data_IF_715566812691
#
_entry.id   IF_715566812691
#
_cell.length_a   1.000
_cell.length_b   1.000
_cell.length_c   1.000
_cell.angle_alpha   90.00
_cell.angle_beta   90.00
_cell.angle_gamma   90.00
#
_symmetry.space_group_name_H-M   'P 1'
#
loop_
_entity.id
_entity.type
_entity.pdbx_description
1 polymer ?
#
# COMPACT_ATOMS: atom_id res chain seq x y z
N UNK A 1 -0.50 -2.87 -15.96
CA UNK A 1 0.23 -2.44 -14.51
C UNK A 1 1.34 -2.68 -13.95
N UNK A 2 1.17 -4.53 -13.90
CA UNK A 2 1.97 -5.16 -13.36
C UNK A 2 3.31 -5.68 -14.92
N UNK A 3 2.88 -5.71 -15.74
CA UNK A 3 3.28 -6.25 -16.84
C UNK A 3 3.72 -7.68 -16.61
N UNK A 4 4.06 -8.64 -17.53
CA UNK A 4 4.44 -9.72 -17.79
C UNK A 4 6.33 -9.77 -17.26
N UNK A 5 6.47 -10.71 -16.66
CA UNK A 5 8.03 -10.87 -16.33
C UNK A 5 9.42 -10.13 -17.25
N UNK A 6 8.87 -10.63 -18.30
CA UNK A 6 9.94 -10.41 -19.77
C UNK A 6 9.83 -9.11 -19.97
N UNK A 7 8.30 -7.94 -19.69
CA UNK A 7 8.27 -6.61 -19.90
C UNK A 7 7.58 -5.92 -18.79
N UNK A 8 8.44 -5.81 -17.34
CA UNK A 8 7.86 -5.08 -16.69
C UNK A 8 7.12 -3.99 -16.67
N UNK A 9 5.91 -3.95 -16.01
CA UNK A 9 4.88 -2.55 -15.70
C UNK A 9 5.59 -1.44 -15.28
N UNK A 10 4.42 -0.49 -15.21
CA UNK A 10 5.26 0.63 -14.59
C UNK A 10 5.01 0.48 -12.79
N UNK A 11 4.40 -0.53 -12.43
CA UNK A 11 4.64 -0.32 -10.85
C UNK A 11 5.87 -0.73 -10.62
N UNK A 12 6.89 -2.26 -11.23
CA UNK A 12 8.04 -1.89 -11.16
C UNK A 12 8.73 -1.69 -11.16
N UNK A 13 8.73 -0.74 -12.22
CA UNK A 13 9.97 -0.03 -12.84
C UNK A 13 10.00 1.24 -11.80
N UNK A 14 8.68 2.16 -11.27
CA UNK A 14 8.40 2.74 -10.43
C UNK A 14 8.88 2.56 -8.47
N UNK A 15 8.62 1.30 -8.62
CA UNK A 15 8.69 0.91 -6.97
C UNK A 15 10.48 0.78 -6.93
N UNK A 16 11.06 0.22 -8.03
CA UNK A 16 12.84 -0.07 -8.14
C UNK A 16 13.24 0.71 -7.96
N UNK A 17 12.87 2.07 -8.74
CA UNK A 17 13.72 3.25 -8.98
C UNK A 17 13.83 4.15 -7.86
N UNK A 18 12.80 3.86 -7.75
CA UNK A 18 13.07 4.69 -5.87
C UNK A 18 13.01 3.80 -4.88
N UNK A 19 13.11 2.93 -4.35
CA UNK A 19 13.97 2.27 -3.56
C UNK A 19 15.56 2.20 -3.76
N UNK A 20 16.10 2.28 -5.20
CA UNK A 20 17.41 2.96 -5.63
C UNK A 20 17.81 4.18 -4.97
N UNK A 21 16.55 4.92 -5.38
CA UNK A 21 17.26 6.87 -4.93
C UNK A 21 17.42 6.87 -3.53
N UNK A 22 16.76 5.73 -2.52
CA UNK A 22 16.66 5.84 -0.79
C UNK A 22 17.80 5.42 -0.47
N UNK A 23 18.97 6.20 -0.88
CA UNK A 23 20.22 6.15 -0.23
C UNK A 23 20.99 6.84 0.39
N UNK A 24 19.93 7.96 0.64
CA UNK A 24 20.50 9.41 1.34
C UNK A 24 20.97 9.26 3.18
N UNK A 25 21.53 8.85 3.52
CA UNK A 25 22.51 9.06 4.84
C UNK A 25 21.96 10.03 6.32
N UNK A 26 21.65 11.07 5.23
CA UNK A 26 21.10 12.39 5.82
C UNK A 26 19.57 12.68 5.79
N UNK A 27 18.50 11.43 5.35
CA UNK A 27 17.10 11.44 5.44
C UNK A 27 16.58 9.83 5.87
N UNK A 28 14.93 10.08 6.62
CA UNK A 28 14.79 9.22 6.94
C UNK A 28 13.71 8.82 5.82
N UNK A 29 13.20 7.58 5.23
CA UNK A 29 12.48 7.21 4.20
C UNK A 29 11.05 6.41 5.16
N UNK A 30 9.91 5.98 4.90
CA UNK A 30 9.18 4.86 4.85
C UNK A 30 8.63 4.65 3.64
N UNK A 31 7.91 3.58 3.59
CA UNK A 31 7.37 3.19 2.44
C UNK A 31 6.16 2.44 2.98
N UNK A 32 4.67 2.36 3.18
CA UNK A 32 3.22 2.07 3.47
C UNK A 32 2.64 1.56 2.47
N UNK A 33 2.26 0.29 2.40
CA UNK A 33 1.32 -0.18 1.14
C UNK A 33 0.46 -0.55 2.11
N UNK A 34 -1.08 -0.28 1.33
CA UNK A 34 -2.46 -1.18 1.48
C UNK A 34 -3.42 -1.27 0.25
N UNK A 35 -4.05 -2.49 0.57
CA UNK A 35 -4.28 -3.10 -0.52
C UNK A 35 -6.22 -3.04 -0.42
N UNK A 36 -6.87 -2.73 -1.25
CA UNK A 36 -8.43 -2.65 -1.17
C UNK A 36 -9.40 -2.78 -2.26
N UNK A 37 -10.48 -3.67 -2.01
CA UNK A 37 -11.32 -3.79 -3.14
C UNK A 37 -12.64 -3.13 -3.31
N UNK A 38 -13.44 -2.28 -3.74
CA UNK A 38 -14.88 -1.58 -3.99
C UNK A 38 -15.72 -2.98 -4.55
N UNK A 39 -16.47 -3.49 -3.85
CA UNK A 39 -17.34 -4.51 -4.51
C UNK A 39 -18.95 -4.03 -4.24
N UNK A 40 -20.06 -3.46 -5.38
CA UNK A 40 -21.51 -3.48 -4.83
C UNK A 40 -21.57 -2.54 -3.58
N UNK A 41 -20.67 -1.31 -3.40
CA UNK A 41 -20.91 -0.59 -2.42
C UNK A 41 -19.96 -0.72 -1.29
N UNK A 42 -19.23 -1.71 -1.25
CA UNK A 42 -18.61 -2.57 -0.01
C UNK A 42 -17.58 -2.28 0.00
N UNK A 43 -16.90 -1.62 0.58
CA UNK A 43 -15.27 -1.65 0.54
C UNK A 43 -14.35 -2.86 1.41
N UNK A 44 -13.52 -3.71 1.10
CA UNK A 44 -12.60 -4.90 1.93
C UNK A 44 -11.48 -4.97 1.98
N UNK A 45 -10.72 -5.12 2.94
CA UNK A 45 -9.19 -5.37 3.09
C UNK A 45 -8.53 -6.73 2.35
N UNK A 46 -7.93 -6.44 1.64
CA UNK A 46 -7.79 -7.44 0.64
C UNK A 46 -6.40 -8.21 1.36
N UNK A 47 -5.68 -7.54 2.43
CA UNK A 47 -4.30 -7.84 3.19
C UNK A 47 -4.39 -8.47 4.59
N UNK A 48 -5.84 -7.86 4.99
CA UNK A 48 -6.02 -8.23 6.09
C UNK A 48 -6.74 -9.53 6.21
N UNK A 49 -7.37 -10.46 4.93
CA UNK A 49 -8.11 -11.12 5.10
C UNK A 49 -7.10 -12.53 5.36
N UNK A 50 -7.65 -13.50 6.10
CA UNK A 50 -7.42 -14.64 6.34
C UNK A 50 -8.27 -16.06 6.19
N UNK A 51 -7.86 -16.69 5.30
CA UNK A 51 -8.84 -17.58 4.80
C UNK A 51 -9.46 -18.43 6.21
N UNK A 52 -10.78 -18.40 5.55
CA UNK A 52 -11.99 -18.78 6.54
C UNK A 52 -12.17 -18.09 7.56
N UNK A 53 -11.57 -16.98 7.12
CA UNK A 53 -12.82 -15.36 7.94
C UNK A 53 -14.11 -15.24 7.47
N UNK A 54 -14.63 -14.20 8.19
CA UNK A 54 -15.50 -13.83 7.68
C UNK A 54 -15.14 -12.27 7.41
N UNK A 55 -15.38 -11.79 5.80
CA UNK A 55 -14.73 -10.61 5.67
C UNK A 55 -15.76 -9.36 5.97
N UNK A 56 -15.06 -8.73 6.45
CA UNK A 56 -16.13 -7.39 7.11
C UNK A 56 -15.78 -6.29 6.62
N UNK A 57 -16.60 -5.48 5.88
CA UNK A 57 -16.94 -4.43 5.45
C UNK A 57 -16.24 -3.31 6.08
N UNK A 58 -15.38 -3.03 5.25
CA UNK A 58 -15.01 -1.43 5.83
C UNK A 58 -15.80 -0.62 5.58
N UNK A 59 -15.40 1.00 6.96
CA UNK A 59 -16.44 2.18 6.35
C UNK A 59 -15.91 3.38 6.16
N UNK A 60 -15.74 3.69 4.89
CA UNK A 60 -15.40 4.91 4.29
C UNK A 60 -15.76 6.08 5.17
N UNK A 61 -14.67 6.76 5.77
CA UNK A 61 -15.17 8.55 6.66
C UNK A 61 -14.04 9.86 6.15
N UNK A 62 -14.96 10.92 6.31
CA UNK A 62 -13.49 12.05 6.11
C UNK A 62 -12.94 12.60 7.19
N UNK A 63 -11.70 13.11 6.64
CA UNK A 63 -11.03 13.45 7.67
C UNK A 63 -11.21 15.19 7.11
N UNK A 64 -11.21 16.17 7.81
CA UNK A 64 -11.67 17.91 7.92
C UNK A 64 -10.20 18.09 6.87
N UNK A 65 -9.29 17.47 6.85
CA UNK A 65 -8.13 18.14 6.09
C UNK A 65 -7.53 17.42 4.98
N UNK A 66 -7.73 16.23 5.19
CA UNK A 66 -6.93 15.23 4.44
C UNK A 66 -8.37 14.26 3.28
N UNK A 67 -9.45 14.74 3.58
CA UNK A 67 -10.42 13.97 2.61
C UNK A 67 -10.87 12.68 2.94
N UNK A 68 -11.66 11.70 2.42
CA UNK A 68 -12.09 10.74 2.52
C UNK A 68 -10.86 9.63 2.91
N UNK A 69 -11.40 8.47 3.94
CA UNK A 69 -10.23 8.09 3.79
C UNK A 69 -10.87 6.16 4.19
N UNK A 70 -10.52 4.80 4.63
CA UNK A 70 -10.97 3.98 4.72
C UNK A 70 -10.62 3.85 6.26
N UNK A 71 -11.52 3.83 7.39
CA UNK A 71 -11.23 3.34 8.57
C UNK A 71 -10.71 1.57 8.81
N UNK A 72 -9.95 1.58 9.46
CA UNK A 72 -10.14 0.34 9.95
C UNK A 72 -8.69 -0.66 8.72
N UNK A 73 -8.35 0.00 7.21
CA UNK A 73 -7.91 -0.92 6.20
C UNK A 73 -6.56 -0.69 6.79
N UNK A 74 -5.60 -2.04 6.21
CA UNK A 74 -4.59 -2.66 6.93
C UNK A 74 -3.47 -1.45 6.12
N UNK A 75 -2.14 -1.17 6.59
CA UNK A 75 -0.84 -0.44 5.70
C UNK A 75 0.01 -1.37 6.87
N UNK A 76 0.91 -2.02 5.74
CA UNK A 76 2.31 -2.68 5.75
C UNK A 76 3.44 -1.69 5.45
N UNK A 77 4.01 -1.40 6.26
CA UNK A 77 5.53 -1.12 6.01
C UNK A 77 6.45 -1.80 5.18
N UNK A 78 6.61 -1.63 4.21
CA UNK A 78 7.43 -2.60 3.49
C UNK A 78 9.18 -1.45 2.58
N UNK A 79 10.09 -2.43 2.77
CA UNK A 79 11.44 -2.21 2.39
C UNK A 79 12.15 -2.30 1.20
N UNK A 80 11.46 -2.72 0.38
CA UNK A 80 11.47 -3.79 -1.22
C UNK A 80 10.62 -3.74 -2.14
N UNK A 81 10.88 -3.84 -3.35
CA UNK A 81 9.85 -4.26 -4.58
C UNK A 81 9.46 -5.70 -4.27
N UNK A 82 10.22 -6.46 -3.98
CA UNK A 82 10.08 -7.77 -3.77
C UNK A 82 8.58 -7.86 -2.81
N UNK A 83 8.69 -6.96 -1.61
CA UNK A 83 7.78 -7.23 -0.32
C UNK A 83 6.35 -6.33 -0.73
N UNK A 84 6.59 -5.34 -1.70
CA UNK A 84 5.38 -5.03 -2.57
C UNK A 84 4.71 -5.80 -3.69
N UNK A 85 5.65 -6.52 -4.60
CA UNK A 85 4.83 -7.43 -4.93
C UNK A 85 4.34 -9.09 -4.25
N UNK A 86 5.07 -9.53 -3.52
CA UNK A 86 4.37 -10.48 -2.61
C UNK A 86 2.90 -9.63 -1.71
N UNK A 87 3.06 -8.63 -1.66
CA UNK A 87 1.96 -8.06 -0.66
C UNK A 87 0.60 -7.95 -1.94
N UNK A 88 1.37 -7.69 -2.96
CA UNK A 88 0.40 -7.62 -4.25
C UNK A 88 -0.60 -9.10 -4.43
N UNK A 89 0.41 -9.85 -4.83
CA UNK A 89 0.22 -11.37 -5.30
C UNK A 89 -0.68 -12.26 -4.19
N UNK A 90 -0.26 -11.90 -3.29
CA UNK A 90 -1.49 -12.41 -2.01
C UNK A 90 -2.61 -11.50 -2.01
N UNK A 91 -2.94 -10.50 -2.01
CA UNK A 91 -4.14 -9.67 -2.26
C UNK A 91 -5.01 -10.18 -3.33
N UNK A 92 -4.22 -10.22 -4.92
CA UNK A 92 -5.05 -10.85 -5.86
C UNK A 92 -5.46 -12.00 -5.85
N UNK A 93 -5.07 -13.03 -4.79
CA UNK A 93 -5.30 -14.51 -4.67
C UNK A 93 -6.41 -14.31 -3.98
N UNK A 94 -6.35 -13.19 -2.65
CA UNK A 94 -7.87 -13.17 -2.05
C UNK A 94 -8.79 -12.87 -2.58
N UNK A 95 -8.93 -11.62 -3.56
CA UNK A 95 -10.00 -11.26 -5.04
C UNK A 95 -10.33 -11.98 -5.60
N UNK A 96 -9.92 -12.98 -6.22
CA UNK A 96 -9.68 -14.22 -7.01
C UNK A 96 -10.36 -15.53 -6.05
N UNK A 97 -10.34 -15.76 -5.04
CA UNK A 97 -11.12 -16.62 -4.07
C UNK A 97 -12.18 -15.91 -3.68
N UNK A 98 -12.64 -14.73 -3.62
CA UNK A 98 -13.52 -13.92 -3.17
C UNK A 98 -14.86 -14.05 -4.54
N UNK A 99 -14.09 -14.72 -5.74
CA UNK A 99 -14.82 -14.30 -7.18
C UNK A 99 -15.35 -15.88 -7.10
N UNK A 100 -14.81 -17.09 -6.67
CA UNK A 100 -14.77 -18.63 -6.98
C UNK A 100 -16.87 -18.94 -7.38
N UNK A 101 -17.47 -18.02 -6.42
CA UNK A 101 -19.19 -18.34 -6.34
C UNK A 101 -19.62 -18.01 -8.19
N UNK A 102 -18.65 -18.83 -8.82
CA UNK A 102 -19.62 -18.82 -10.29
C UNK A 102 -19.82 -17.48 -11.03
N UNK A 103 -19.37 -16.25 -10.69
CA UNK A 103 -19.35 -15.08 -11.23
C UNK A 103 -17.61 -14.34 -11.65
N UNK A 104 -17.53 -13.48 -13.14
CA UNK A 104 -16.58 -12.65 -13.02
C UNK A 104 -16.40 -11.46 -12.41
N UNK A 105 -16.51 -11.92 -10.51
CA UNK A 105 -16.46 -10.42 -10.05
C UNK A 105 -15.05 -9.50 -10.02
N UNK A 106 -13.86 -10.16 -10.67
CA UNK A 106 -12.76 -9.22 -11.05
C UNK A 106 -13.28 -8.17 -12.04
N UNK A 107 -14.43 -8.45 -13.04
CA UNK A 107 -14.65 -7.48 -13.90
C UNK A 107 -15.50 -6.07 -13.67
N UNK A 108 -16.09 -6.32 -12.22
CA UNK A 108 -17.35 -5.54 -11.67
C UNK A 108 -16.92 -4.77 -10.23
N UNK A 109 -15.82 -5.29 -9.81
CA UNK A 109 -14.93 -4.73 -8.72
C UNK A 109 -13.71 -3.87 -8.93
N UNK A 110 -13.50 -3.05 -8.44
CA UNK A 110 -12.18 -1.96 -8.46
C UNK A 110 -11.19 -2.44 -7.46
N UNK A 111 -10.15 -2.21 -7.75
CA UNK A 111 -9.20 -2.63 -6.60
C UNK A 111 -8.03 -1.60 -6.91
N UNK A 112 -7.92 -0.75 -5.66
CA UNK A 112 -6.80 0.01 -5.19
C UNK A 112 -5.99 -0.09 -4.30
N UNK A 113 -4.57 -0.42 -4.94
CA UNK A 113 -3.38 -0.46 -4.39
C UNK A 113 -2.81 0.65 -4.28
N UNK A 114 -2.40 1.25 -2.96
CA UNK A 114 -1.83 2.44 -2.72
C UNK A 114 -0.81 2.17 -2.11
N UNK A 115 0.58 3.06 -2.72
CA UNK A 115 1.59 3.05 -2.08
C UNK A 115 1.75 4.68 -1.48
N UNK A 116 2.41 4.44 -0.08
CA UNK A 116 2.89 6.26 0.30
C UNK A 116 4.13 5.96 0.78
N UNK A 117 4.90 7.03 0.23
CA UNK A 117 5.89 7.64 0.10
C UNK A 117 6.90 8.85 1.42
N UNK A 118 7.13 8.43 2.50
CA UNK A 118 7.38 9.14 3.48
C UNK A 118 8.88 9.67 3.26
N UNK A 119 9.04 11.07 2.89
CA UNK A 119 10.94 11.66 3.50
C UNK A 119 10.52 12.12 4.19
N UNK A 120 11.45 12.22 5.35
CA UNK A 120 11.57 13.31 6.31
C UNK A 120 13.32 13.47 6.57
N UNK A 121 13.40 14.53 5.73
CA UNK A 121 14.90 15.00 5.87
C UNK A 121 15.63 15.63 7.50
N UNK A 122 16.04 14.92 7.52
CA UNK A 122 17.16 15.36 9.23
C UNK A 122 17.35 17.13 9.02
N UNK A 123 16.66 18.04 9.84
CA UNK A 123 17.28 19.21 10.15
C UNK A 123 18.75 19.40 11.31
N UNK A 124 19.51 19.49 9.88
CA UNK A 124 20.95 19.63 10.59
C UNK A 124 20.91 20.91 11.64
N UNK A 125 20.23 21.49 11.74
CA UNK A 125 20.68 23.12 12.51
C UNK A 125 20.21 22.55 14.06
N UNK A 126 19.74 21.12 14.65
CA UNK A 126 19.09 21.23 15.56
C UNK A 126 20.14 20.68 16.43
N UNK A 127 21.76 20.64 16.31
CA UNK A 127 23.07 20.15 16.82
C UNK A 127 23.64 21.14 17.67
N UNK A 128 23.57 22.44 17.59
CA UNK A 128 24.46 23.29 18.08
C UNK A 128 23.72 24.15 19.50
N UNK A 129 23.76 22.73 20.36
CA UNK A 129 23.22 23.72 22.08
C UNK A 129 25.08 24.43 22.38
N UNK A 130 25.24 25.24 22.35
CA UNK A 130 26.45 25.69 22.35
C UNK A 130 25.65 25.70 24.08
N UNK A 131 26.81 25.48 24.73
CA UNK A 131 26.78 25.11 26.38
C UNK A 131 27.05 26.77 26.67
N UNK A 132 25.91 26.71 27.33
CA UNK A 132 26.08 28.55 28.32
C UNK A 132 27.00 28.38 29.73
N UNK A 133 28.05 28.83 29.42
CA UNK A 133 29.15 28.96 31.03
C UNK A 133 29.12 30.57 31.01
#
# INVERSE_FOLDING_TARGET
>A
MMGPHDDAGLIPRICQDLFHRMTDDTTSYRTDVSYLEIYNEKVRDLLKTVPGQVIHNLRVREHPKEGPYVQGLSKYVVNSYQEIEALMQRGNSVRTTASTNMNDVSSRSHAIFTIVFTQKAQDLLKRSRVPFL
#
